data_IF_591377748791
#
_entry.id   IF_591377748791
#
_cell.length_a   1.000
_cell.length_b   1.000
_cell.length_c   1.000
_cell.angle_alpha   90.00
_cell.angle_beta   90.00
_cell.angle_gamma   90.00
#
_symmetry.space_group_name_H-M   'P 1'
#
loop_
_entity.id
_entity.type
_entity.pdbx_description
1 polymer ?
#
# COMPACT_ATOMS: atom_id res chain seq x y z
N UNK A 1 13.20 -9.67 -15.01
CA UNK A 1 12.32 -8.62 -14.96
C UNK A 1 11.49 -9.25 -15.34
N UNK A 2 10.98 -10.23 -16.70
CA UNK A 2 9.67 -10.57 -17.27
C UNK A 2 8.60 -11.26 -16.12
N UNK A 3 9.27 -11.77 -15.01
CA UNK A 3 8.33 -12.58 -14.55
C UNK A 3 7.63 -11.75 -13.42
N UNK A 4 8.50 -10.78 -13.09
CA UNK A 4 7.69 -9.59 -12.25
C UNK A 4 6.86 -9.05 -13.03
N UNK A 5 6.86 -8.78 -14.48
CA UNK A 5 5.88 -7.92 -15.23
C UNK A 5 4.66 -8.69 -15.51
N UNK A 6 5.06 -9.85 -15.84
CA UNK A 6 4.12 -11.21 -15.95
C UNK A 6 2.76 -11.43 -14.62
N UNK A 7 3.84 -10.96 -13.29
CA UNK A 7 2.46 -11.02 -12.49
C UNK A 7 2.40 -8.99 -11.64
N UNK A 8 2.44 -8.82 -12.71
CA UNK A 8 1.76 -7.23 -12.64
C UNK A 8 3.02 -6.25 -11.28
N UNK A 9 3.43 -7.02 -10.90
CA UNK A 9 4.55 -5.85 -9.87
C UNK A 9 5.42 -4.86 -10.38
N UNK A 10 5.95 -4.95 -11.84
CA UNK A 10 6.29 -3.51 -12.17
C UNK A 10 5.84 -3.92 -13.47
N UNK A 11 6.11 -2.29 -13.90
CA UNK A 11 5.44 -2.15 -15.61
C UNK A 11 6.72 -1.47 -16.29
N UNK A 12 6.90 -1.76 -17.51
CA UNK A 12 7.78 -1.46 -18.58
C UNK A 12 7.29 -0.02 -19.03
N UNK A 13 7.64 0.50 -19.15
CA UNK A 13 7.76 1.95 -20.03
C UNK A 13 9.01 2.62 -20.85
N UNK A 14 8.53 2.56 -22.25
CA UNK A 14 9.56 2.79 -22.82
C UNK A 14 9.99 4.45 -22.97
N UNK A 15 10.86 4.79 -22.76
CA UNK A 15 11.47 6.00 -22.47
C UNK A 15 11.66 6.75 -23.84
N UNK A 16 10.71 8.02 -23.88
CA UNK A 16 10.70 8.89 -25.36
C UNK A 16 11.86 9.95 -25.05
N UNK A 17 13.18 9.58 -26.09
CA UNK A 17 14.47 10.23 -25.97
C UNK A 17 14.55 10.45 -27.29
N UNK A 18 14.00 12.26 -27.12
CA UNK A 18 14.36 12.96 -28.21
C UNK A 18 15.95 12.90 -29.13
N UNK A 19 15.84 12.10 -30.02
CA UNK A 19 16.70 12.07 -30.85
C UNK A 19 18.19 11.15 -30.19
N UNK A 20 18.03 10.53 -29.75
CA UNK A 20 19.36 9.47 -29.90
C UNK A 20 19.49 8.18 -30.90
N UNK A 21 20.58 7.87 -31.00
CA UNK A 21 20.97 6.86 -31.88
C UNK A 21 20.70 5.52 -30.81
N UNK A 22 19.89 4.43 -32.00
CA UNK A 22 20.05 3.51 -31.37
C UNK A 22 18.27 3.28 -30.78
N UNK A 23 17.98 2.14 -29.90
CA UNK A 23 16.75 1.56 -29.55
C UNK A 23 16.85 2.52 -28.47
N UNK A 24 15.21 3.08 -28.03
CA UNK A 24 15.34 3.89 -26.48
C UNK A 24 15.38 2.59 -25.57
N UNK A 25 15.41 3.64 -24.75
CA UNK A 25 15.66 2.20 -23.39
C UNK A 25 14.77 2.21 -22.38
N UNK A 26 14.12 1.08 -21.94
CA UNK A 26 13.20 0.46 -21.20
C UNK A 26 13.07 0.71 -20.22
N UNK A 27 12.40 1.44 -19.12
CA UNK A 27 12.64 1.86 -17.75
C UNK A 27 11.43 0.54 -16.74
N UNK A 28 12.02 0.42 -16.06
CA UNK A 28 11.16 -0.72 -15.06
C UNK A 28 10.93 0.20 -13.48
N UNK A 29 9.43 0.32 -13.67
CA UNK A 29 8.93 1.04 -12.50
C UNK A 29 7.76 -0.09 -11.21
N UNK A 30 8.13 0.00 -10.13
CA UNK A 30 7.14 -0.25 -9.93
C UNK A 30 5.35 -0.21 -9.51
N UNK A 31 4.41 -1.33 -9.96
CA UNK A 31 3.09 -0.93 -10.15
C UNK A 31 2.64 -0.46 -9.21
N UNK A 32 2.08 0.84 -8.92
CA UNK A 32 1.51 1.17 -7.80
C UNK A 32 0.04 1.15 -7.85
N UNK A 33 -0.36 -0.18 -8.64
CA UNK A 33 -2.16 -0.57 -8.77
C UNK A 33 -1.61 -2.15 -8.24
N UNK A 34 -0.50 -3.06 -8.11
CA UNK A 34 -0.31 -3.85 -7.88
C UNK A 34 -0.77 -4.76 -6.71
N UNK A 35 -1.20 -4.04 -5.66
CA UNK A 35 -1.86 -4.20 -4.81
C UNK A 35 -1.28 -2.81 -3.81
N UNK A 36 -2.19 -3.54 -2.51
CA UNK A 36 -1.68 -2.47 -1.32
C UNK A 36 -1.54 -3.58 0.47
N UNK A 37 -0.77 -2.39 1.38
CA UNK A 37 -1.01 -2.81 2.43
C UNK A 37 -1.32 -2.68 3.32
N UNK A 38 -1.48 -2.63 4.45
CA UNK A 38 -2.56 -1.73 5.83
C UNK A 38 -1.11 -2.38 7.01
N UNK A 39 -0.33 -0.94 7.27
CA UNK A 39 0.06 -0.93 8.40
C UNK A 39 -0.66 -0.27 9.60
N UNK A 40 -0.31 -1.20 10.54
CA UNK A 40 -1.22 -0.63 12.14
C UNK A 40 -0.16 -0.29 12.88
N UNK A 41 -0.49 1.23 13.83
CA UNK A 41 0.29 1.61 14.55
C UNK A 41 -0.47 1.45 15.86
N UNK A 42 0.31 0.49 17.06
CA UNK A 42 -0.36 0.74 18.31
C UNK A 42 0.51 1.43 19.35
N UNK A 43 -0.41 2.74 20.16
CA UNK A 43 0.52 3.51 21.68
C UNK A 43 -0.65 3.19 22.22
N UNK A 44 -0.03 3.60 23.73
CA UNK A 44 -0.72 3.81 24.85
C UNK A 44 -1.97 4.85 24.35
N UNK A 45 -3.58 3.95 24.72
CA UNK A 45 -4.39 5.32 24.17
C UNK A 45 -5.60 4.96 23.08
N UNK A 46 -4.32 4.44 22.28
CA UNK A 46 -4.55 4.67 20.57
C UNK A 46 -4.38 3.30 19.36
N UNK A 47 -5.13 3.28 18.19
CA UNK A 47 -4.33 2.63 17.53
C UNK A 47 -4.53 3.17 16.25
N UNK A 48 -3.78 3.38 15.00
CA UNK A 48 -4.07 3.87 13.89
C UNK A 48 -3.90 2.89 12.52
N UNK A 49 -4.36 2.99 11.65
CA UNK A 49 -3.73 2.31 10.70
C UNK A 49 -4.00 3.11 9.57
N UNK A 50 -3.04 2.48 8.04
CA UNK A 50 -2.57 3.31 7.00
C UNK A 50 -3.18 2.37 6.10
N UNK A 51 -4.30 2.25 4.55
CA UNK A 51 -3.86 1.70 3.66
C UNK A 51 -2.89 2.25 2.39
N UNK A 52 -1.81 1.39 2.58
CA UNK A 52 -0.79 2.15 1.56
C UNK A 52 -0.36 1.16 0.28
N UNK A 53 0.02 1.81 -1.23
CA UNK A 53 -0.07 1.09 -2.24
C UNK A 53 1.64 0.71 -2.25
N UNK A 54 1.93 -0.30 -3.22
CA UNK A 54 3.50 -0.71 -3.36
C UNK A 54 4.83 0.38 -3.57
N UNK A 55 4.40 1.45 -3.50
CA UNK A 55 5.12 2.99 -4.08
C UNK A 55 5.00 3.45 -2.43
N UNK A 56 4.59 3.22 -1.82
CA UNK A 56 4.41 3.91 -0.12
C UNK A 56 3.13 4.87 -0.16
N UNK A 57 2.20 5.37 -1.27
CA UNK A 57 1.23 6.36 -1.20
C UNK A 57 0.67 5.87 -0.48
N UNK A 58 0.01 6.60 0.86
CA UNK A 58 -1.06 6.57 1.45
C UNK A 58 -2.33 6.94 0.86
N UNK A 59 -3.30 5.97 0.71
CA UNK A 59 -4.45 5.85 -0.05
C UNK A 59 -5.93 6.73 1.31
N UNK A 60 -5.78 5.90 2.35
CA UNK A 60 -6.65 6.26 3.53
C UNK A 60 -6.26 6.26 4.99
N UNK A 61 -6.34 6.91 5.88
CA UNK A 61 -6.05 6.59 7.42
C UNK A 61 -7.02 6.73 8.42
N UNK A 62 -6.88 5.54 9.18
CA UNK A 62 -7.90 5.71 10.48
C UNK A 62 -7.69 5.67 11.69
N UNK A 63 -8.52 5.93 12.50
CA UNK A 63 -7.69 6.00 14.24
C UNK A 63 -8.81 5.83 14.62
N UNK A 64 -8.91 5.03 15.99
CA UNK A 64 -9.21 4.82 16.91
C UNK A 64 -8.84 4.93 18.80
N UNK A 65 -9.36 5.25 19.51
CA UNK A 65 -9.18 5.50 20.85
C UNK A 65 -9.25 4.09 21.52
N UNK A 66 -8.73 3.39 22.57
CA UNK A 66 -8.98 2.59 23.36
C UNK A 66 -7.94 2.47 24.37
N UNK A 67 -8.17 1.47 25.77
CA UNK A 67 -7.74 0.73 26.47
C UNK A 67 -6.80 0.26 26.06
N UNK A 68 -5.34 0.13 26.13
CA UNK A 68 -4.74 -0.74 25.59
C UNK A 68 -3.95 -1.58 27.16
N UNK A 69 -4.41 -1.30 28.23
CA UNK A 69 -4.14 -2.82 29.07
C UNK A 69 -5.59 -3.73 29.01
N UNK A 70 -6.69 -3.46 28.41
CA UNK A 70 -7.18 -4.47 27.90
C UNK A 70 -7.01 -4.99 26.28
N UNK A 71 -6.44 -6.30 26.28
CA UNK A 71 -6.05 -7.09 25.24
C UNK A 71 -7.54 -7.53 24.63
N UNK A 72 -8.83 -7.38 24.65
CA UNK A 72 -9.36 -7.65 24.08
C UNK A 72 -9.90 -6.61 23.53
N UNK A 73 -10.32 -5.48 24.20
CA UNK A 73 -10.51 -4.35 23.37
C UNK A 73 -9.45 -4.19 22.33
N UNK A 74 -8.33 -4.13 22.46
CA UNK A 74 -6.97 -3.53 21.76
C UNK A 74 -7.37 -4.83 20.62
N UNK A 75 -7.56 -5.98 21.03
CA UNK A 75 -7.72 -6.97 19.24
C UNK A 75 -9.19 -6.42 18.62
N UNK A 76 -10.22 -6.21 19.25
CA UNK A 76 -10.95 -6.25 18.68
C UNK A 76 -10.85 -4.39 17.95
N UNK A 77 -10.35 -3.48 18.14
CA UNK A 77 -10.29 -2.59 17.54
C UNK A 77 -9.43 -2.51 16.46
N UNK A 78 -8.28 -2.96 16.59
CA UNK A 78 -7.27 -3.97 15.51
C UNK A 78 -8.41 -4.21 14.20
N UNK A 79 -9.17 -5.15 14.30
CA UNK A 79 -10.18 -5.53 13.69
C UNK A 79 -11.07 -4.55 13.26
N UNK A 80 -11.58 -4.07 14.10
CA UNK A 80 -12.08 -2.71 13.40
C UNK A 80 -11.74 -1.77 12.25
N UNK A 81 -10.33 -1.58 12.28
CA UNK A 81 -9.13 -0.81 11.71
C UNK A 81 -9.23 -1.86 10.48
N UNK A 82 -8.69 -2.90 10.18
CA UNK A 82 -8.81 -3.37 9.28
C UNK A 82 -9.98 -3.65 8.62
N UNK A 83 -10.93 -4.18 9.22
CA UNK A 83 -12.18 -4.19 8.37
C UNK A 83 -12.54 -3.08 7.52
N UNK A 84 -12.62 -1.47 8.36
CA UNK A 84 -12.37 -0.31 7.42
C UNK A 84 -11.69 -0.23 6.11
N UNK A 85 -10.74 -0.20 6.45
CA UNK A 85 -9.44 -0.19 5.23
C UNK A 85 -9.73 -1.22 4.45
N UNK A 86 -10.24 -2.28 4.42
CA UNK A 86 -10.83 -3.35 3.52
C UNK A 86 -11.84 -2.99 3.26
N UNK A 87 -12.62 -2.23 3.33
CA UNK A 87 -13.84 -1.51 2.42
C UNK A 87 -13.51 -0.26 1.47
N UNK A 88 -12.33 0.35 2.23
CA UNK A 88 -11.72 1.49 0.87
C UNK A 88 -10.82 0.70 0.22
N UNK A 89 -10.42 -0.71 0.40
CA UNK A 89 -9.49 -1.17 -0.65
C UNK A 89 -10.10 -1.46 -1.78
N UNK A 90 -11.30 -1.58 -1.80
CA UNK A 90 -12.36 -2.33 -2.94
C UNK A 90 -13.17 -1.29 -3.31
N UNK A 91 -13.30 -0.04 -3.43
CA UNK A 91 -13.66 0.94 -4.30
C UNK A 91 -12.49 1.34 -5.03
#
# INVERSE_FOLDING_TARGET
TNDLEAIGLIVSRRQKVDKARGQPPIAFELNPQAGNAIGISLEPGRASAALVNRVGEIRSRCEVEMDTSDRRQMLAAMLQLVAQLRRESTE
#
